data_IF_578113651803
#
_entry.id   IF_578113651803
#
_cell.length_a   1.000
_cell.length_b   1.000
_cell.length_c   1.000
_cell.angle_alpha   90.00
_cell.angle_beta   90.00
_cell.angle_gamma   90.00
#
_symmetry.space_group_name_H-M   'P 1'
#
loop_
_entity.id
_entity.type
_entity.pdbx_description
1 polymer ?
#
# COMPACT_ATOMS: atom_id res chain seq x y z
N UNK A 1 43.91 38.96 -10.08
CA UNK A 1 43.17 38.32 -11.30
C UNK A 1 43.12 36.66 -10.77
N UNK A 2 43.34 35.75 -10.95
CA UNK A 2 43.37 34.67 -10.64
C UNK A 2 42.19 34.42 -9.47
N UNK A 3 42.06 34.68 -8.16
CA UNK A 3 41.44 34.79 -7.36
C UNK A 3 40.22 34.83 -7.35
N UNK A 4 39.77 36.28 -8.21
CA UNK A 4 38.76 36.71 -7.99
C UNK A 4 37.61 35.35 -9.31
N UNK A 5 38.64 34.78 -10.62
CA UNK A 5 37.84 33.92 -11.20
C UNK A 5 37.43 32.72 -10.26
N UNK A 6 38.35 32.33 -9.08
CA UNK A 6 37.74 31.26 -8.46
C UNK A 6 36.71 31.29 -7.88
N UNK A 7 36.37 32.54 -7.11
CA UNK A 7 35.14 33.27 -6.64
C UNK A 7 33.80 33.25 -7.41
N UNK A 8 34.29 33.39 -8.34
CA UNK A 8 33.18 33.68 -9.54
C UNK A 8 32.31 31.70 -9.97
N UNK A 9 33.39 31.28 -10.00
CA UNK A 9 33.16 29.63 -10.53
C UNK A 9 32.18 29.04 -9.06
N UNK A 10 32.96 29.52 -7.71
CA UNK A 10 32.28 29.31 -6.38
C UNK A 10 31.14 29.58 -6.81
N UNK A 11 30.86 30.91 -6.62
CA UNK A 11 29.31 31.36 -6.93
C UNK A 11 28.45 30.59 -7.59
N UNK A 12 28.88 29.68 -8.97
CA UNK A 12 27.97 28.96 -9.86
C UNK A 12 27.57 27.55 -9.45
N UNK A 13 28.66 27.74 -8.46
CA UNK A 13 28.33 25.64 -8.02
C UNK A 13 27.32 26.15 -6.43
N UNK A 14 26.60 27.12 -6.48
CA UNK A 14 25.49 27.10 -5.59
C UNK A 14 24.43 27.36 -6.88
N UNK A 15 24.57 26.03 -7.56
CA UNK A 15 22.99 25.75 -8.10
C UNK A 15 22.45 25.55 -6.77
N UNK A 16 21.76 25.83 -6.10
CA UNK A 16 20.63 25.66 -5.57
C UNK A 16 19.61 25.07 -6.37
N UNK A 17 19.89 23.58 -5.93
CA UNK A 17 18.68 22.44 -6.28
C UNK A 17 17.31 22.97 -6.15
N UNK A 18 16.98 24.25 -6.71
CA UNK A 18 15.57 24.37 -6.86
C UNK A 18 14.99 23.27 -6.30
N UNK A 19 13.95 23.17 -5.06
CA UNK A 19 12.72 22.40 -4.84
C UNK A 19 12.56 22.24 -6.09
N UNK A 20 12.31 21.46 -7.21
CA UNK A 20 11.14 21.56 -7.97
C UNK A 20 9.96 21.54 -7.35
N UNK A 21 9.04 22.68 -7.51
CA UNK A 21 8.21 22.98 -6.84
C UNK A 21 6.80 21.60 -7.29
N UNK A 22 6.98 21.29 -6.27
CA UNK A 22 6.17 19.62 -6.04
C UNK A 22 4.92 20.51 -6.38
N UNK A 23 3.88 19.98 -7.22
CA UNK A 23 2.77 20.79 -7.53
C UNK A 23 1.51 19.55 -6.80
N UNK A 24 0.78 19.34 -6.47
CA UNK A 24 -0.45 18.91 -5.63
C UNK A 24 -1.42 18.82 -7.13
N UNK A 25 -1.81 17.72 -8.29
CA UNK A 25 -2.36 17.60 -8.63
C UNK A 25 -3.96 17.19 -8.24
N UNK A 26 -4.06 16.88 -7.20
CA UNK A 26 -5.10 16.51 -6.37
C UNK A 26 -5.26 16.57 -4.97
N UNK A 27 -6.53 17.02 -4.51
CA UNK A 27 -6.25 17.62 -3.17
C UNK A 27 -7.68 17.17 -2.20
N UNK A 28 -7.80 16.39 -0.96
CA UNK A 28 -9.31 15.79 -0.38
C UNK A 28 -9.15 16.72 0.95
N UNK A 29 -10.16 17.39 1.36
CA UNK A 29 -10.62 17.56 2.77
C UNK A 29 -11.55 17.07 3.54
N UNK A 30 -12.05 15.80 3.19
CA UNK A 30 -12.10 14.10 3.15
C UNK A 30 -12.56 13.72 2.03
N UNK A 31 -12.61 12.31 2.34
CA UNK A 31 -12.49 11.19 0.99
C UNK A 31 -14.27 11.15 0.77
N UNK A 32 -15.06 11.02 -0.72
CA UNK A 32 -16.18 10.66 -1.07
C UNK A 32 -15.93 9.86 -2.45
N UNK A 33 -16.84 9.36 -2.60
CA UNK A 33 -16.75 8.15 -3.43
C UNK A 33 -18.27 8.55 -4.54
N UNK A 34 -17.72 7.60 -6.01
CA UNK A 34 -18.98 7.52 -6.66
C UNK A 34 -19.66 6.41 -6.43
N UNK A 35 -21.12 6.64 -5.74
CA UNK A 35 -22.08 5.78 -4.87
C UNK A 35 -22.77 5.70 -6.29
N UNK A 36 -23.10 4.15 -6.27
CA UNK A 36 -24.34 3.97 -7.05
C UNK A 36 -25.31 4.67 -7.23
N UNK A 37 -25.63 4.80 -6.19
CA UNK A 37 -26.87 5.86 -5.85
C UNK A 37 -26.64 6.36 -4.18
N UNK A 38 -28.02 7.35 -4.36
CA UNK A 38 -28.25 8.16 -2.88
C UNK A 38 -28.62 7.11 -2.13
N UNK A 39 -29.85 6.20 -2.01
CA UNK A 39 -30.13 5.04 -1.20
C UNK A 39 -28.52 4.37 -0.82
N UNK A 40 -27.53 3.82 -1.28
CA UNK A 40 -26.84 3.09 -0.83
C UNK A 40 -25.70 4.16 -0.09
N UNK A 41 -25.58 4.97 -0.56
CA UNK A 41 -24.76 6.82 0.29
C UNK A 41 -25.29 6.82 1.27
N UNK A 42 -26.77 7.16 1.87
CA UNK A 42 -27.97 7.29 2.35
C UNK A 42 -27.39 5.57 3.77
N UNK A 43 -27.52 4.96 3.30
CA UNK A 43 -27.62 3.56 3.83
C UNK A 43 -26.07 3.58 5.37
N UNK A 44 -25.15 3.61 4.04
CA UNK A 44 -24.07 3.86 4.46
C UNK A 44 -23.56 4.99 6.04
N UNK A 45 -24.21 6.07 5.49
CA UNK A 45 -24.14 7.10 6.35
C UNK A 45 -24.55 6.56 8.16
N UNK A 46 -26.36 6.75 7.46
CA UNK A 46 -27.13 5.88 8.60
C UNK A 46 -26.42 5.16 9.44
N UNK A 47 -25.69 3.86 9.28
CA UNK A 47 -24.96 2.67 9.59
C UNK A 47 -23.88 2.92 10.50
N UNK A 48 -22.98 3.83 9.71
CA UNK A 48 -22.37 4.02 10.42
C UNK A 48 -20.78 3.63 9.48
N UNK A 49 -20.75 2.83 8.22
CA UNK A 49 -20.22 2.78 7.14
C UNK A 49 -19.76 3.41 6.56
N UNK A 50 -19.84 4.57 6.70
CA UNK A 50 -19.39 5.83 5.66
C UNK A 50 -19.09 6.95 7.06
N UNK A 51 -17.60 6.84 7.57
CA UNK A 51 -17.63 8.18 8.28
C UNK A 51 -16.41 8.34 7.78
N UNK A 52 -16.17 9.83 7.07
CA UNK A 52 -15.49 9.74 6.33
C UNK A 52 -14.23 10.68 7.68
N UNK A 53 -13.86 11.02 8.35
CA UNK A 53 -13.32 11.30 9.45
C UNK A 53 -12.37 10.15 10.34
N UNK A 54 -12.74 8.73 9.47
CA UNK A 54 -11.62 7.29 9.33
C UNK A 54 -11.32 7.03 8.29
N UNK A 55 -12.39 8.22 6.88
CA UNK A 55 -11.53 7.30 5.69
C UNK A 55 -10.05 8.58 5.24
N UNK A 56 -8.88 7.61 5.60
CA UNK A 56 -7.37 8.19 5.19
C UNK A 56 -6.74 7.83 3.92
N UNK A 57 -6.09 8.27 3.32
CA UNK A 57 -5.29 7.51 1.87
C UNK A 57 -4.11 7.17 2.97
N UNK A 58 -3.43 5.94 2.40
CA UNK A 58 -2.01 5.58 2.49
C UNK A 58 -0.80 5.56 1.55
N UNK A 59 -1.61 5.24 -0.17
CA UNK A 59 -0.61 4.61 -0.70
C UNK A 59 -1.27 5.63 -1.81
N UNK A 60 -0.54 5.98 -3.07
CA UNK A 60 -0.91 6.18 -4.18
C UNK A 60 -0.15 5.97 -5.36
N UNK A 61 -0.90 5.11 -6.59
CA UNK A 61 0.36 4.86 -7.55
C UNK A 61 -0.33 5.63 -9.30
N UNK A 62 0.48 6.39 -9.98
CA UNK A 62 -0.33 6.16 -11.39
C UNK A 62 -0.21 5.08 -12.17
N UNK A 63 -0.87 4.69 -12.79
CA UNK A 63 -1.13 3.23 -14.02
C UNK A 63 -0.84 3.81 -15.29
N UNK A 64 -0.16 3.36 -16.28
CA UNK A 64 0.56 3.36 -17.90
C UNK A 64 -0.45 3.80 -17.99
N UNK A 65 -2.00 3.68 -18.23
CA UNK A 65 -3.37 4.11 -18.64
C UNK A 65 -3.44 5.92 -18.27
N UNK A 66 -3.11 6.43 -17.45
CA UNK A 66 -3.23 7.63 -16.47
C UNK A 66 -4.22 7.76 -15.52
N UNK A 67 -4.51 6.70 -15.26
CA UNK A 67 -5.40 6.40 -13.78
C UNK A 67 -4.71 6.43 -12.65
N UNK A 68 -5.16 7.15 -11.53
CA UNK A 68 -4.39 7.34 -10.16
C UNK A 68 -5.17 6.30 -9.14
N UNK A 69 -4.35 4.90 -8.77
CA UNK A 69 -4.66 4.36 -7.87
C UNK A 69 -4.33 4.66 -6.71
N UNK A 70 -5.52 4.35 -6.00
CA UNK A 70 -5.39 5.19 -4.15
C UNK A 70 -5.92 4.42 -3.46
N UNK A 71 -5.22 3.73 -2.01
CA UNK A 71 -5.63 3.27 -1.00
C UNK A 71 -5.93 4.18 -0.22
N UNK A 72 -6.80 3.11 1.01
CA UNK A 72 -7.81 4.49 2.24
C UNK A 72 -7.74 2.60 3.13
N UNK A 73 -6.86 2.63 3.43
CA UNK A 73 -6.94 1.94 4.78
C UNK A 73 -7.59 1.98 5.93
N UNK A 74 -8.34 0.94 6.20
CA UNK A 74 -9.02 0.97 7.91
C UNK A 74 -8.65 0.82 8.79
N UNK A 75 -7.75 1.95 9.07
CA UNK A 75 -6.73 1.98 9.89
C UNK A 75 -7.39 2.96 11.81
N UNK A 76 -8.41 3.67 10.96
CA UNK A 76 -9.30 4.34 12.10
C UNK A 76 -10.67 3.70 12.15
N UNK A 77 -10.96 2.78 11.79
CA UNK A 77 -12.07 1.84 12.19
C UNK A 77 -13.12 1.12 11.23
N UNK A 78 -14.12 0.86 10.96
CA UNK A 78 -14.82 0.02 9.74
C UNK A 78 -15.46 1.49 8.81
N UNK A 79 -15.30 2.73 9.33
CA UNK A 79 -16.86 4.42 8.33
C UNK A 79 -15.74 4.16 7.43
N UNK A 80 -14.77 3.48 6.96
CA UNK A 80 -14.02 3.90 5.35
C UNK A 80 -15.31 2.49 4.58
N UNK A 81 -15.30 3.08 3.87
CA UNK A 81 -15.96 1.99 2.75
C UNK A 81 -15.82 1.13 1.89
N UNK A 82 -14.24 1.62 1.30
CA UNK A 82 -13.67 1.29 0.20
C UNK A 82 -12.09 1.48 0.54
N UNK A 83 -11.16 0.58 0.41
CA UNK A 83 -9.97 0.80 0.54
C UNK A 83 -9.34 0.91 -0.56
N UNK A 84 -9.82 0.32 -1.49
CA UNK A 84 -9.18 0.66 -3.01
C UNK A 84 -9.99 1.50 -4.51
N UNK A 85 -9.09 1.70 -5.12
CA UNK A 85 -10.28 3.32 -5.60
C UNK A 85 -9.35 3.67 -6.75
N UNK A 86 -10.10 4.31 -7.46
CA UNK A 86 -9.48 5.08 -8.42
C UNK A 86 -9.73 6.53 -8.74
N UNK A 87 -8.75 7.42 -8.90
CA UNK A 87 -9.35 9.08 -8.67
C UNK A 87 -10.33 9.38 -9.59
N UNK A 88 -11.34 9.74 -9.67
CA UNK A 88 -12.67 10.85 -11.08
C UNK A 88 -11.89 12.00 -11.08
N UNK A 89 -11.28 11.77 -12.71
CA UNK A 89 -10.98 13.26 -13.06
C UNK A 89 -12.37 14.26 -13.67
N UNK A 90 -13.21 13.47 -13.46
CA UNK A 90 -14.63 14.35 -14.02
C UNK A 90 -15.46 14.86 -13.25
N UNK A 91 -15.32 13.87 -11.94
CA UNK A 91 -16.23 13.85 -10.98
C UNK A 91 -15.90 14.80 -9.48
N UNK A 92 -16.31 15.86 -8.72
CA UNK A 92 -15.45 16.31 -8.03
C UNK A 92 -16.74 16.94 -6.89
N UNK A 93 -16.57 16.36 -5.57
CA UNK A 93 -17.62 16.47 -4.18
C UNK A 93 -17.03 17.99 -3.99
N UNK A 94 -17.67 18.07 -2.19
CA UNK A 94 -17.45 19.31 -1.76
C UNK A 94 -15.90 18.71 -1.22
N UNK A 95 -15.93 17.74 -0.48
CA UNK A 95 -13.89 17.05 0.23
C UNK A 95 -12.94 17.17 -1.09
N UNK A 96 -13.65 17.02 -2.42
CA UNK A 96 -12.72 16.79 -3.58
C UNK A 96 -12.71 16.03 -4.53
N UNK A 97 -11.51 15.62 -5.72
CA UNK A 97 -12.25 15.11 -6.57
C UNK A 97 -12.92 13.59 -6.35
N UNK A 98 -14.03 12.81 -6.91
CA UNK A 98 -14.81 11.56 -6.13
C UNK A 98 -13.64 10.38 -6.62
N UNK A 99 -13.49 9.45 -5.12
CA UNK A 99 -12.93 8.08 -5.83
C UNK A 99 -14.02 7.07 -6.45
N UNK A 100 -13.35 6.14 -6.78
CA UNK A 100 -14.50 5.48 -7.76
C UNK A 100 -13.66 4.05 -6.82
N UNK A 101 -14.35 3.13 -6.45
CA UNK A 101 -14.09 1.72 -5.87
C UNK A 101 -13.28 1.13 -7.40
N UNK A 102 -12.44 0.57 -6.64
CA UNK A 102 -11.75 -0.76 -7.73
C UNK A 102 -11.81 -1.39 -6.75
N UNK A 103 -11.51 -2.44 -8.08
CA UNK A 103 -12.34 -2.61 -9.43
C UNK A 103 -14.31 -2.24 -9.76
N UNK A 104 -14.61 -2.24 -8.57
CA UNK A 104 -16.22 -1.67 -8.31
C UNK A 104 -16.39 -2.33 -6.73
N UNK A 105 -17.41 -1.94 -6.99
CA UNK A 105 -18.14 -1.84 -5.45
C UNK A 105 -18.50 -2.94 -4.91
N UNK A 106 -18.56 -4.11 -5.85
CA UNK A 106 -19.03 -6.08 -5.28
C UNK A 106 -17.73 -6.33 -4.93
N UNK A 107 -16.52 -5.67 -5.43
CA UNK A 107 -15.44 -6.36 -4.32
C UNK A 107 -14.64 -5.67 -2.85
N UNK A 108 -15.48 -5.08 -2.29
CA UNK A 108 -15.38 -3.63 -1.02
C UNK A 108 -16.44 -4.65 -0.08
N UNK A 109 -16.33 -5.04 1.00
CA UNK A 109 -16.81 -5.99 2.30
C UNK A 109 -17.87 -4.38 2.73
N UNK A 110 -19.34 -4.95 2.76
CA UNK A 110 -20.21 -4.12 1.89
C UNK A 110 -20.47 -4.18 3.87
N UNK A 111 -20.22 -4.67 5.03
CA UNK A 111 -20.83 -4.86 6.62
C UNK A 111 -19.51 -5.18 7.07
N UNK A 112 -19.56 -4.60 8.34
CA UNK A 112 -18.12 -5.36 9.75
C UNK A 112 -18.92 -6.21 10.48
N UNK A 113 -18.84 -7.56 9.98
CA UNK A 113 -19.47 -8.29 10.78
C UNK A 113 -18.07 -9.43 11.43
N UNK A 114 -18.33 -8.95 12.72
CA UNK A 114 -16.86 -9.65 13.67
C UNK A 114 -17.34 -11.15 13.22
N UNK A 115 -18.70 -11.83 13.82
CA UNK A 115 -19.16 -12.87 13.81
C UNK A 115 -19.21 -13.62 12.74
N UNK A 116 -19.68 -13.12 11.70
CA UNK A 116 -19.63 -13.80 10.35
C UNK A 116 -19.18 -13.17 9.06
N UNK A 117 -17.74 -12.59 9.14
CA UNK A 117 -16.96 -11.34 7.99
C UNK A 117 -17.38 -11.91 6.60
N UNK A 118 -17.70 -11.14 5.93
CA UNK A 118 -17.14 -11.15 4.50
C UNK A 118 -16.06 -11.04 4.24
N UNK A 119 -14.92 -12.11 3.85
CA UNK A 119 -13.88 -12.48 3.41
C UNK A 119 -13.59 -13.05 1.89
N UNK A 120 -14.97 -12.73 1.02
CA UNK A 120 -15.00 -12.97 -0.31
C UNK A 120 -13.68 -11.51 -1.11
N UNK A 121 -14.40 -10.42 -0.93
CA UNK A 121 -14.12 -9.41 -0.97
C UNK A 121 -13.00 -8.86 -0.34
N UNK A 122 -12.31 -7.41 -0.69
CA UNK A 122 -11.34 -6.87 -0.15
C UNK A 122 -11.76 -6.62 1.21
N UNK A 123 -11.18 -6.54 2.52
CA UNK A 123 -11.14 -5.40 3.68
C UNK A 123 -10.11 -4.63 3.93
N UNK A 124 -9.37 -4.95 3.68
CA UNK A 124 -8.34 -3.19 4.08
C UNK A 124 -6.99 -3.75 3.33
N UNK A 125 -6.98 -2.74 2.01
CA UNK A 125 -5.70 -2.66 1.30
C UNK A 125 -5.07 -1.88 1.91
N UNK A 126 -3.80 -2.11 2.57
CA UNK A 126 -2.60 -1.21 2.91
C UNK A 126 -1.74 -0.08 2.09
N UNK A 127 -1.14 -1.25 0.86
CA UNK A 127 -0.27 -0.83 0.16
C UNK A 127 -0.40 -1.56 -1.31
N UNK A 128 0.04 -1.03 -2.18
CA UNK A 128 -0.03 -1.53 -3.70
C UNK A 128 1.51 -1.78 -4.40
N UNK A 129 1.65 -2.29 -5.16
CA UNK A 129 2.67 -2.35 -6.12
C UNK A 129 2.49 -2.51 -7.48
N UNK A 130 3.31 -2.40 -8.05
CA UNK A 130 2.83 -2.22 -9.95
C UNK A 130 4.25 -2.84 -10.84
N UNK A 131 3.75 -3.96 -11.22
CA UNK A 131 5.04 -4.89 -12.02
C UNK A 131 4.14 -5.33 -13.58
N UNK A 132 4.62 -5.02 -14.36
CA UNK A 132 3.58 -5.69 -15.83
C UNK A 132 2.75 -5.55 -16.07
N UNK A 133 1.72 -3.74 -16.06
CA UNK A 133 0.56 -4.28 -16.18
C UNK A 133 -0.22 -4.70 -14.98
N UNK A 134 0.15 -4.91 -13.82
CA UNK A 134 -0.45 -5.46 -13.20
C UNK A 134 -0.32 -4.95 -12.00
N UNK A 135 -1.37 -4.68 -11.00
CA UNK A 135 -1.31 -4.32 -9.55
C UNK A 135 -1.57 -5.48 -8.23
N UNK A 136 -0.95 -4.87 -7.87
CA UNK A 136 -0.75 -5.90 -6.14
C UNK A 136 -1.19 -5.61 -5.10
N UNK A 137 -2.04 -5.71 -4.64
CA UNK A 137 -3.06 -4.69 -3.31
C UNK A 137 -2.61 -6.01 -2.36
N UNK A 138 -2.04 -5.18 -1.54
CA UNK A 138 -2.10 -6.32 -0.14
C UNK A 138 -3.11 -5.76 1.44
N UNK A 139 -4.37 -6.97 0.95
CA UNK A 139 -4.96 -6.58 2.18
C UNK A 139 -4.84 -7.40 3.43
N UNK A 140 -4.95 -6.58 4.24
CA UNK A 140 -4.31 -7.17 5.55
C UNK A 140 -5.52 -7.74 6.18
N UNK A 141 -7.04 -8.14 5.79
CA UNK A 141 -7.50 -8.53 6.19
C UNK A 141 -8.21 -8.25 7.84
N UNK A 142 -7.76 -6.72 8.56
CA UNK A 142 -7.69 -6.09 9.67
C UNK A 142 -8.54 -4.83 9.17
N UNK A 143 -9.34 -4.34 10.40
CA UNK A 143 -9.81 -2.90 10.33
C UNK A 143 -9.72 -3.02 11.87
N UNK A 144 -9.01 -1.28 12.39
CA UNK A 144 -8.90 -0.78 13.21
C UNK A 144 -7.06 -1.55 13.35
N UNK A 145 -6.50 -0.94 14.79
CA UNK A 145 -5.20 -1.74 14.55
C UNK A 145 -4.95 -3.29 14.73
N UNK A 146 -5.64 -3.52 15.50
CA UNK A 146 -5.92 -4.84 16.55
C UNK A 146 -6.63 -6.21 15.75
N UNK A 147 -7.62 -5.82 15.18
CA UNK A 147 -8.67 -6.70 14.84
C UNK A 147 -8.73 -7.28 13.16
N UNK A 148 -8.82 -8.59 13.66
CA UNK A 148 -8.30 -9.00 12.38
C UNK A 148 -10.06 -9.62 12.62
N UNK A 149 -10.29 -9.90 11.30
CA UNK A 149 -11.55 -9.97 10.59
C UNK A 149 -11.25 -11.55 9.41
N UNK A 150 -10.19 -11.80 8.58
CA UNK A 150 -10.15 -11.99 7.70
C UNK A 150 -8.63 -12.04 7.67
N UNK A 151 -8.22 -13.47 7.19
CA UNK A 151 -6.72 -13.92 6.97
C UNK A 151 -6.25 -12.62 5.53
N UNK A 152 -5.15 -11.99 6.04
CA UNK A 152 -4.55 -11.86 4.57
C UNK A 152 -4.37 -12.06 3.27
N UNK A 153 -4.14 -11.46 2.36
CA UNK A 153 -4.10 -11.75 1.51
C UNK A 153 -3.69 -11.06 0.22
N UNK A 154 -2.98 -11.43 -0.92
CA UNK A 154 -2.65 -10.68 -2.05
C UNK A 154 -3.11 -10.82 -2.84
N UNK A 155 -4.00 -9.29 -3.60
CA UNK A 155 -5.34 -9.39 -4.71
C UNK A 155 -4.13 -9.20 -6.12
N UNK A 156 -4.25 -9.63 -6.48
CA UNK A 156 -3.24 -9.25 -8.45
C UNK A 156 -4.82 -8.89 -9.32
N UNK A 157 -4.28 -7.76 -9.99
CA UNK A 157 -5.54 -7.54 -10.59
C UNK A 157 -4.99 -6.95 -11.67
N UNK A 158 -5.31 -7.31 -12.95
CA UNK A 158 -5.10 -6.86 -14.33
C UNK A 158 -5.12 -5.54 -14.97
N UNK A 159 -4.08 -4.21 -15.09
CA UNK A 159 -4.72 -3.31 -15.35
C UNK A 159 -5.63 -2.96 -16.65
N UNK A 160 -5.34 -4.14 -17.31
CA UNK A 160 -5.91 -3.73 -18.97
C UNK A 160 -7.65 -4.24 -19.33
N UNK A 161 -7.57 -4.83 -18.16
CA UNK A 161 -9.61 -4.79 -17.87
C UNK A 161 -10.16 -5.36 -16.89
N UNK A 162 -9.32 -4.32 -15.69
CA UNK A 162 -9.25 -4.69 -14.20
C UNK A 162 -10.43 -6.00 -13.77
N UNK A 163 -9.29 -6.64 -14.53
CA UNK A 163 -9.97 -8.06 -13.81
C UNK A 163 -8.65 -8.53 -12.61
N UNK A 164 -9.45 -9.34 -11.69
CA UNK A 164 -8.54 -9.79 -10.99
C UNK A 164 -8.33 -11.61 -11.18
N UNK A 165 -6.79 -11.77 -11.80
CA UNK A 165 -6.25 -12.96 -12.36
C UNK A 165 -5.88 -13.63 -11.31
N UNK A 166 -5.20 -13.32 -9.97
CA UNK A 166 -4.82 -14.29 -8.78
C UNK A 166 -4.98 -13.86 -7.38
N UNK A 167 -5.42 -14.37 -6.73
CA UNK A 167 -5.53 -14.23 -5.18
C UNK A 167 -4.73 -15.29 -4.28
N UNK A 168 -3.44 -14.88 -3.65
CA UNK A 168 -2.64 -15.60 -2.71
C UNK A 168 -3.37 -15.06 -1.28
N UNK A 169 -3.52 -16.54 -1.03
CA UNK A 169 -3.92 -16.46 0.47
C UNK A 169 -2.37 -16.56 1.06
N UNK A 170 -2.58 -15.83 2.30
CA UNK A 170 -1.16 -15.52 3.31
C UNK A 170 -1.51 -16.41 4.54
N UNK A 171 -1.13 -17.94 4.56
CA UNK A 171 -1.91 -18.21 6.32
C UNK A 171 -0.97 -17.58 7.10
N UNK A 172 -1.83 -17.90 8.41
CA UNK A 172 -1.87 -16.73 9.37
C UNK A 172 -0.61 -17.02 10.05
N UNK A 173 0.31 -18.47 10.44
CA UNK A 173 2.02 -18.92 10.45
C UNK A 173 2.74 -17.98 9.81
N UNK A 174 2.53 -17.48 8.91
CA UNK A 174 3.63 -16.41 7.58
C UNK A 174 3.48 -14.88 7.84
N UNK A 175 1.89 -14.81 8.14
CA UNK A 175 1.42 -13.61 8.86
C UNK A 175 1.67 -12.86 9.96
N UNK A 176 2.23 -13.20 10.88
CA UNK A 176 2.43 -13.31 12.39
C UNK A 176 4.09 -13.92 12.99
N UNK A 177 4.57 -12.86 13.23
CA UNK A 177 5.46 -13.09 14.11
C UNK A 177 5.24 -14.45 15.34
N UNK A 178 6.33 -15.58 15.22
CA UNK A 178 5.80 -16.43 15.56
C UNK A 178 6.04 -16.10 17.38
N UNK A 179 6.88 -15.49 17.93
CA UNK A 179 6.77 -15.16 19.51
C UNK A 179 5.72 -14.55 20.13
N UNK A 180 5.04 -13.51 19.01
CA UNK A 180 4.53 -12.64 19.84
C UNK A 180 2.93 -12.59 18.87
N UNK A 181 2.69 -13.28 17.95
CA UNK A 181 1.55 -13.44 17.25
C UNK A 181 1.28 -11.99 16.57
N UNK A 182 1.74 -11.65 16.71
CA UNK A 182 1.27 -10.33 15.98
C UNK A 182 1.74 -9.82 14.87
N UNK A 183 1.11 -9.33 13.54
CA UNK A 183 1.59 -9.12 12.66
C UNK A 183 0.61 -8.53 11.47
N UNK A 184 1.10 -7.27 10.66
CA UNK A 184 -0.07 -6.61 10.16
C UNK A 184 0.95 -6.60 8.41
N UNK A 185 0.84 -7.17 7.80
CA UNK A 185 1.14 -7.19 6.16
C UNK A 185 1.33 -5.81 5.21
N UNK A 186 1.59 -4.92 5.02
CA UNK A 186 1.15 -3.77 4.94
C UNK A 186 1.42 -3.83 3.30
N UNK A 187 3.13 -3.22 2.62
CA UNK A 187 3.66 -3.09 1.33
C UNK A 187 3.80 -4.35 0.39
N UNK A 188 3.31 -4.70 -0.58
CA UNK A 188 4.18 -5.93 -1.30
C UNK A 188 5.49 -5.02 -2.19
N UNK A 189 6.38 -6.05 -2.45
CA UNK A 189 7.14 -5.79 -3.73
C UNK A 189 7.36 -6.46 -4.86
N UNK A 190 6.98 -6.33 -5.70
CA UNK A 190 7.25 -7.44 -6.67
C UNK A 190 8.47 -7.42 -7.53
N UNK A 191 9.21 -8.43 -7.36
CA UNK A 191 10.45 -9.11 -8.18
C UNK A 191 10.21 -9.65 -9.37
N UNK A 192 10.59 -9.53 -10.28
CA UNK A 192 10.64 -10.81 -11.61
C UNK A 192 11.77 -10.64 -11.76
N UNK A 193 12.89 -11.85 -12.05
CA UNK A 193 14.58 -12.31 -11.83
C UNK A 193 14.41 -11.80 -13.72
N UNK A 194 13.18 -12.04 -14.60
CA UNK A 194 13.26 -11.51 -16.18
C UNK A 194 12.91 -10.45 -16.03
N UNK A 195 13.11 -9.79 -17.18
CA UNK A 195 12.13 -8.43 -17.85
C UNK A 195 11.41 -9.08 -18.22
N UNK A 196 11.12 -10.30 -18.58
CA UNK A 196 9.70 -11.26 -19.67
C UNK A 196 8.80 -11.06 -18.93
N UNK A 197 7.72 -10.11 -19.06
CA UNK A 197 6.30 -9.70 -18.43
C UNK A 197 4.94 -11.29 -18.62
N UNK A 198 5.54 -12.01 -19.62
CA UNK A 198 4.50 -12.55 -20.32
C UNK A 198 4.56 -13.79 -19.17
N UNK A 199 5.40 -14.26 -17.89
CA UNK A 199 5.50 -14.97 -17.43
C UNK A 199 5.47 -14.42 -15.92
N UNK A 200 4.98 -13.35 -15.67
CA UNK A 200 5.00 -12.77 -14.62
C UNK A 200 4.24 -13.53 -13.31
N UNK A 201 3.16 -14.26 -13.66
CA UNK A 201 2.53 -14.72 -12.64
C UNK A 201 3.11 -15.80 -11.90
N UNK A 202 4.07 -16.46 -13.21
CA UNK A 202 4.42 -17.64 -13.04
C UNK A 202 6.25 -17.62 -12.01
N UNK A 203 6.46 -16.69 -12.33
CA UNK A 203 8.25 -16.22 -12.29
C UNK A 203 8.43 -15.14 -10.79
N UNK A 204 7.19 -14.65 -10.62
CA UNK A 204 7.54 -13.15 -9.68
C UNK A 204 7.76 -13.96 -8.14
N UNK A 205 8.89 -13.02 -7.69
CA UNK A 205 8.95 -13.38 -6.26
C UNK A 205 8.11 -12.20 -5.42
N UNK A 206 7.28 -12.12 -4.51
CA UNK A 206 6.96 -11.06 -3.80
C UNK A 206 7.52 -10.60 -2.72
N UNK A 207 7.72 -9.84 -1.87
CA UNK A 207 8.30 -9.16 -0.74
C UNK A 207 7.46 -8.38 0.28
N UNK A 208 6.86 -8.88 1.33
CA UNK A 208 5.15 -8.38 2.34
C UNK A 208 6.07 -7.95 3.28
N UNK A 209 6.12 -6.69 3.54
CA UNK A 209 6.46 -6.53 4.76
C UNK A 209 6.01 -6.23 5.83
N UNK A 210 6.50 -7.06 6.98
CA UNK A 210 5.52 -6.94 8.52
C UNK A 210 5.75 -6.08 9.38
N UNK A 211 4.71 -4.41 9.11
CA UNK A 211 5.35 -3.68 10.44
C UNK A 211 5.44 -3.96 11.82
N UNK A 212 4.20 -4.86 12.26
CA UNK A 212 3.94 -4.90 13.30
C UNK A 212 4.36 -6.51 14.34
N UNK A 213 4.67 -7.18 13.32
CA UNK A 213 5.42 -8.42 13.46
C UNK A 213 6.90 -8.60 13.42
N UNK A 214 7.87 -7.30 12.68
CA UNK A 214 8.85 -7.16 12.36
C UNK A 214 9.59 -8.08 11.87
N UNK A 215 8.98 -8.63 10.40
CA UNK A 215 9.43 -9.31 9.71
C UNK A 215 8.78 -9.39 8.27
N UNK A 216 9.73 -10.07 7.28
CA UNK A 216 8.91 -9.95 5.81
C UNK A 216 8.95 -11.64 5.43
N UNK A 217 7.55 -11.29 4.81
CA UNK A 217 6.89 -12.64 4.27
C UNK A 217 7.31 -12.40 2.57
N UNK A 218 8.12 -13.53 2.19
CA UNK A 218 8.38 -13.93 0.71
C UNK A 218 7.84 -15.02 0.47
N UNK A 219 6.80 -14.59 -1.20
CA UNK A 219 6.11 -15.62 -1.99
C UNK A 219 7.37 -15.93 -3.07
N UNK A 220 7.43 -17.31 -3.54
CA UNK A 220 7.98 -17.38 -4.99
C UNK A 220 6.63 -18.47 -5.40
N UNK A 221 6.46 -17.42 -6.61
CA UNK A 221 5.44 -18.30 -7.55
C UNK A 221 6.10 -19.55 -8.18
N UNK A 222 7.29 -19.48 -8.89
CA UNK A 222 7.70 -20.79 -9.32
C UNK A 222 7.91 -21.85 -8.58
N UNK A 223 7.92 -22.07 -7.48
CA UNK A 223 7.53 -22.58 -6.63
C UNK A 223 6.08 -23.19 -4.93
N UNK A 224 5.25 -22.24 -5.91
CA UNK A 224 4.31 -21.95 -5.04
C UNK A 224 4.77 -22.38 -3.33
N UNK A 225 5.43 -21.61 -3.07
CA UNK A 225 5.73 -21.44 -1.61
C UNK A 225 6.06 -20.13 -0.99
N UNK A 226 5.55 -20.04 0.34
CA UNK A 226 6.29 -18.95 1.03
C UNK A 226 6.99 -19.42 2.31
N UNK A 227 8.12 -18.21 3.11
CA UNK A 227 8.36 -18.27 4.30
C UNK A 227 8.25 -16.83 4.70
N UNK A 228 8.83 -16.63 5.84
CA UNK A 228 8.86 -15.73 6.94
C UNK A 228 10.39 -15.55 7.07
N UNK A 229 10.68 -14.22 6.97
CA UNK A 229 11.97 -13.91 7.82
C UNK A 229 12.06 -12.93 8.87
N UNK A 230 12.82 -13.55 9.93
CA UNK A 230 12.55 -12.47 10.92
C UNK A 230 14.35 -11.91 11.26
N UNK A 231 14.71 -10.51 11.67
CA UNK A 231 16.02 -10.36 12.15
C UNK A 231 15.48 -9.14 13.01
N UNK A 232 16.53 -9.21 13.97
CA UNK A 232 16.59 -7.41 14.94
C UNK A 232 16.56 -6.73 14.26
N UNK A 233 16.97 -6.40 12.67
CA UNK A 233 17.00 -5.20 12.33
C UNK A 233 15.62 -4.94 11.49
N UNK A 234 14.74 -5.96 11.56
CA UNK A 234 13.17 -5.31 11.52
C UNK A 234 12.60 -4.74 12.34
N UNK A 235 12.75 -4.85 13.82
CA UNK A 235 12.68 -4.70 15.08
C UNK A 235 12.46 -2.82 14.49
N UNK A 236 11.42 -1.90 15.14
CA UNK A 236 11.82 -0.76 15.82
C UNK A 236 12.93 -0.18 16.80
N UNK A 237 13.81 0.72 16.13
CA UNK A 237 14.57 1.40 16.44
C UNK A 237 13.95 2.49 17.52
N UNK A 238 13.60 3.75 16.92
CA UNK A 238 12.89 4.49 17.52
C UNK A 238 11.71 4.91 17.02
N UNK A 239 10.54 4.88 18.46
CA UNK A 239 8.99 5.13 18.06
C UNK A 239 9.07 6.25 18.05
N UNK A 240 9.61 7.41 18.94
CA UNK A 240 8.83 8.79 18.97
C UNK A 240 8.96 9.45 17.40
N UNK A 241 7.91 9.70 17.20
CA UNK A 241 8.32 10.54 15.95
C UNK A 241 7.62 12.54 16.57
N UNK A 242 8.51 13.21 15.94
CA UNK A 242 8.28 14.49 16.23
C UNK A 242 7.53 15.43 15.20
N UNK A 243 6.35 15.96 15.12
CA UNK A 243 6.00 17.10 14.26
C UNK A 243 6.46 17.86 14.27
N UNK A 244 6.49 19.03 13.08
CA UNK A 244 6.50 20.33 12.55
C UNK A 244 6.42 21.48 14.21
N UNK A 245 5.20 20.78 14.64
CA UNK A 245 4.71 21.73 15.43
C UNK A 245 4.45 21.47 16.84
N UNK A 246 5.57 20.75 17.48
CA UNK A 246 6.10 19.92 18.29
C UNK A 246 5.10 18.93 19.14
N UNK A 247 4.32 18.50 18.00
CA UNK A 247 3.04 17.34 18.39
C UNK A 247 4.18 16.14 18.02
N UNK A 248 4.15 15.26 19.16
CA UNK A 248 4.48 14.10 19.45
C UNK A 248 3.78 12.79 19.33
N UNK A 249 4.20 11.75 18.54
CA UNK A 249 3.29 10.58 18.54
C UNK A 249 4.40 9.28 18.46
N UNK A 250 4.01 8.13 19.06
CA UNK A 250 4.66 6.86 19.40
C UNK A 250 3.72 6.13 18.09
N UNK A 251 5.20 5.80 17.57
CA UNK A 251 4.65 5.04 15.82
C UNK A 251 5.99 3.13 16.39
N UNK A 252 5.29 2.61 16.28
CA UNK A 252 6.50 1.01 16.85
C UNK A 252 5.96 0.25 15.58
N UNK A 253 6.60 0.86 14.52
CA UNK A 253 6.64 -0.14 13.47
C UNK A 253 8.03 -0.14 13.37
N UNK A 254 8.42 -1.51 12.62
CA UNK A 254 9.50 -2.40 12.43
C UNK A 254 9.95 -2.17 11.02
N UNK A 255 9.88 -3.52 10.38
CA UNK A 255 10.06 -3.12 8.04
C UNK A 255 8.41 -2.62 8.12
N UNK A 256 9.12 -1.74 6.94
CA UNK A 256 7.24 -1.36 6.34
C UNK A 256 7.77 -0.66 5.02
N UNK A 257 8.72 -0.14 4.54
CA UNK A 257 8.81 -0.07 2.92
C UNK A 257 9.87 -0.86 2.58
N UNK A 258 9.74 -1.29 1.30
CA UNK A 258 11.16 -1.70 0.84
C UNK A 258 11.31 -1.44 -0.55
N UNK A 259 12.60 -1.25 -1.29
CA UNK A 259 12.91 -0.98 -2.76
C UNK A 259 13.69 -2.31 -3.08
N UNK A 260 14.15 -2.23 -4.54
CA UNK A 260 15.28 -2.91 -5.16
C UNK A 260 16.10 -2.16 -5.74
N UNK A 261 17.35 -2.16 -5.57
CA UNK A 261 18.21 -1.79 -5.87
C UNK A 261 19.13 -2.80 -6.67
N UNK A 262 19.01 -2.60 -7.76
CA UNK A 262 19.82 -3.49 -9.10
C UNK A 262 20.74 -2.82 -10.07
N UNK A 263 22.19 -3.01 -9.99
CA UNK A 263 22.73 -2.49 -11.60
C UNK A 263 22.35 -3.91 -12.25
N UNK A 264 22.68 -4.91 -11.90
CA UNK A 264 22.70 -6.50 -12.76
C UNK A 264 22.33 -7.91 -11.59
N UNK A 265 20.58 -7.61 -11.99
CA UNK A 265 20.43 -8.69 -10.58
C UNK A 265 19.91 -9.95 -11.87
N UNK A 266 21.17 -11.14 -12.00
CA UNK A 266 21.17 -12.12 -11.91
C UNK A 266 21.27 -12.97 -10.57
N UNK A 267 20.44 -13.10 -9.85
CA UNK A 267 20.71 -13.85 -8.67
C UNK A 267 19.51 -14.99 -7.93
N UNK A 268 19.65 -16.16 -7.68
CA UNK A 268 19.03 -16.90 -7.72
C UNK A 268 18.73 -16.48 -5.51
N UNK A 269 17.08 -17.15 -5.79
CA UNK A 269 16.97 -16.95 -4.39
C UNK A 269 17.65 -17.11 -2.77
N UNK A 270 18.10 -15.97 -2.03
CA UNK A 270 18.53 -15.95 -0.72
C UNK A 270 20.29 -15.67 -0.77
N UNK A 271 20.76 -14.62 -1.67
CA UNK A 271 21.50 -14.14 -1.25
C UNK A 271 21.22 -12.41 -1.67
N UNK A 272 21.99 -11.71 -0.10
CA UNK A 272 22.24 -10.29 -0.31
C UNK A 272 20.63 -9.44 -0.47
N UNK A 273 20.13 -9.32 0.47
CA UNK A 273 19.34 -7.89 0.79
C UNK A 273 20.12 -6.65 1.81
N UNK A 274 20.76 -5.78 0.93
CA UNK A 274 21.08 -4.56 2.09
C UNK A 274 19.60 -3.87 2.76
N UNK A 275 19.43 -3.95 4.08
CA UNK A 275 18.59 -3.26 4.52
C UNK A 275 19.33 -1.65 4.61
N UNK A 276 18.94 -0.71 3.55
CA UNK A 276 19.44 0.19 4.17
C UNK A 276 18.48 1.16 5.63
#
# INVERSE_FOLDING_TARGET
MKILFIILILRMVIMSFGSDNITCDYVWRYLDYTWDNETQMKQANDTGNYDPTQCITDDGKKVSDGRVIVTSPKEFGPGCPVTLTVVSNDKKGAGGPLLRPYPDWKWHSKTWNKTHPDCTGLVNVARIDLKCGHLFAMDTGKVGRDERLCSPKLVIIRLKDDKVVKIIHIPEKMATNNETGKGVLVKPLVFLPSEDCSQLLDNMIIFMADYYGNGLVVYNSVKDSMCRIESKYMEPVDDLFVLKNHDTFIYPAGIFSMTVICNECKTSCCKYFLLT
#
